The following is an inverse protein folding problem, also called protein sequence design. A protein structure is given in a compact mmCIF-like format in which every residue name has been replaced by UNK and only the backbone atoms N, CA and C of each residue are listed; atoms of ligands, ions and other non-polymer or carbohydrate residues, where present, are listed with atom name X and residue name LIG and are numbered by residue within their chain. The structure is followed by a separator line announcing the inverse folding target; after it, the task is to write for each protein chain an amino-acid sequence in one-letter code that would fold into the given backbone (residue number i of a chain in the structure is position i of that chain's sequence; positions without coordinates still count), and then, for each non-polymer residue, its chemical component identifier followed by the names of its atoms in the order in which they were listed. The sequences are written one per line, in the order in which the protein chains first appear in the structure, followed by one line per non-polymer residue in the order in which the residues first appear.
data_IF_239263811820
#
_entry.id   IF_239263811820
#
_cell.length_a   1.000
_cell.length_b   1.000
_cell.length_c   1.000
_cell.angle_alpha   90.00
_cell.angle_beta   90.00
_cell.angle_gamma   90.00
#
_symmetry.space_group_name_H-M   'P 1'
#
loop_
_entity.id
_entity.type
_entity.pdbx_description
1 polymer ?
#
# COMPACT_ATOMS: atom_id res chain seq x y z
N UNK A 1 -21.36 -43.76 14.74
CA UNK A 1 -20.02 -43.19 15.23
C UNK A 1 -20.38 -42.67 16.35
N UNK A 2 -19.75 -42.83 17.44
CA UNK A 2 -19.47 -43.24 18.78
C UNK A 2 -18.96 -41.32 19.26
N UNK A 3 -18.89 -41.14 20.52
CA UNK A 3 -18.22 -39.51 20.76
C UNK A 3 -17.23 -39.71 20.60
N UNK A 4 -16.31 -40.83 21.01
CA UNK A 4 -15.05 -41.29 21.42
C UNK A 4 -14.42 -41.40 19.75
N UNK A 5 -15.07 -41.97 18.65
CA UNK A 5 -14.87 -42.07 17.48
C UNK A 5 -14.61 -40.64 16.91
N UNK A 6 -15.82 -40.13 17.08
CA UNK A 6 -15.69 -38.84 16.26
C UNK A 6 -14.76 -37.41 17.16
N UNK A 7 -14.31 -37.54 18.08
CA UNK A 7 -13.21 -36.94 18.96
C UNK A 7 -11.90 -37.18 18.13
N UNK A 8 -11.81 -38.46 18.16
CA UNK A 8 -10.42 -39.03 16.97
C UNK A 8 -10.26 -38.60 15.73
N UNK A 9 -11.55 -39.01 14.76
CA UNK A 9 -11.46 -38.24 13.34
C UNK A 9 -11.56 -36.72 13.80
N UNK A 10 -11.79 -35.79 14.77
CA UNK A 10 -11.83 -34.26 14.46
C UNK A 10 -10.34 -33.68 15.08
N UNK A 11 -9.51 -35.00 15.76
CA UNK A 11 -8.27 -34.21 15.79
C UNK A 11 -7.18 -35.09 14.76
N UNK A 12 -7.45 -36.49 14.02
CA UNK A 12 -6.89 -36.61 12.94
C UNK A 12 -7.51 -35.41 11.60
N UNK A 13 -8.64 -34.72 11.33
CA UNK A 13 -8.48 -34.28 9.96
C UNK A 13 -7.92 -32.93 10.97
N UNK A 14 -7.87 -32.32 11.98
CA UNK A 14 -7.54 -31.01 12.57
C UNK A 14 -6.06 -30.75 12.54
N UNK A 15 -4.85 -32.11 12.59
CA UNK A 15 -3.52 -31.77 13.37
C UNK A 15 -2.78 -31.41 11.62
N UNK A 16 -2.80 -32.34 10.71
CA UNK A 16 -2.31 -32.19 9.40
C UNK A 16 -2.67 -30.65 9.13
N UNK A 17 -4.06 -30.32 8.84
CA UNK A 17 -4.86 -28.75 8.58
C UNK A 17 -3.82 -27.77 9.16
N UNK A 18 -3.01 -27.95 10.71
CA UNK A 18 -2.41 -27.03 11.37
C UNK A 18 -1.18 -27.27 10.92
N UNK A 19 -0.61 -28.21 10.42
CA UNK A 19 0.61 -28.10 9.75
C UNK A 19 0.20 -27.14 8.57
N UNK A 20 -0.38 -27.64 7.35
CA UNK A 20 -1.21 -26.91 6.21
C UNK A 20 -0.81 -25.38 6.22
N UNK A 21 -1.54 -25.04 6.79
CA UNK A 21 -2.12 -23.51 7.66
C UNK A 21 -0.85 -22.77 7.78
N UNK A 22 -0.06 -23.16 8.89
CA UNK A 22 1.17 -22.80 8.89
C UNK A 22 1.96 -22.71 7.68
N UNK A 23 2.43 -23.65 7.11
CA UNK A 23 3.14 -23.73 6.13
C UNK A 23 2.55 -22.69 5.03
N UNK A 24 1.74 -22.64 4.75
CA UNK A 24 0.85 -21.47 3.82
C UNK A 24 0.88 -20.54 3.73
N UNK A 25 0.87 -20.18 5.38
CA UNK A 25 1.02 -18.69 5.55
C UNK A 25 2.00 -18.11 5.21
N UNK A 26 3.30 -19.51 5.75
CA UNK A 26 5.10 -18.85 5.98
C UNK A 26 5.46 -18.70 4.21
N UNK A 27 5.12 -19.33 3.46
CA UNK A 27 5.42 -19.36 2.28
C UNK A 27 4.74 -18.31 1.72
N UNK A 28 3.77 -17.57 2.05
CA UNK A 28 2.92 -16.43 0.92
C UNK A 28 3.67 -15.11 1.73
N UNK A 29 3.96 -15.29 2.95
CA UNK A 29 4.58 -14.12 3.55
C UNK A 29 6.04 -13.81 3.03
N UNK A 30 6.65 -15.16 3.09
CA UNK A 30 8.06 -15.00 2.71
C UNK A 30 8.32 -14.77 1.11
N UNK A 31 7.92 -15.24 0.27
CA UNK A 31 7.62 -15.44 -1.18
C UNK A 31 6.59 -13.86 -1.52
N UNK A 32 5.99 -13.74 -1.10
CA UNK A 32 5.05 -12.12 -1.02
C UNK A 32 6.36 -10.79 -0.86
N UNK A 33 6.78 -11.18 0.16
CA UNK A 33 7.84 -9.91 0.66
C UNK A 33 9.32 -10.23 -0.75
N UNK A 34 9.62 -11.03 -0.54
CA UNK A 34 11.01 -11.44 -1.90
C UNK A 34 10.07 -10.45 -2.86
N UNK A 35 9.09 -11.35 -3.80
CA UNK A 35 8.25 -10.65 -4.75
C UNK A 35 8.53 -8.75 -4.49
N UNK A 36 7.68 -8.51 -3.09
CA UNK A 36 7.47 -7.01 -3.40
C UNK A 36 8.96 -6.27 -3.16
N UNK A 37 10.06 -6.90 -2.81
CA UNK A 37 11.35 -5.79 -3.04
C UNK A 37 12.06 -6.74 -4.63
N UNK A 38 11.19 -7.24 -5.00
CA UNK A 38 11.90 -7.23 -5.99
C UNK A 38 11.28 -6.77 -7.42
N UNK A 39 9.81 -7.55 -7.94
CA UNK A 39 9.34 -7.19 -8.53
C UNK A 39 8.08 -5.94 -8.92
N UNK A 40 8.16 -6.23 -7.10
CA UNK A 40 7.01 -4.59 -7.04
C UNK A 40 8.03 -3.25 -7.06
N UNK A 41 9.37 -3.70 -7.07
CA UNK A 41 9.95 -2.50 -7.12
C UNK A 41 10.59 -2.43 -8.70
N UNK A 42 10.67 -3.11 -9.30
CA UNK A 42 11.27 -3.16 -11.03
C UNK A 42 9.72 -2.64 -11.32
N UNK A 43 8.36 -3.04 -11.38
CA UNK A 43 7.47 -3.68 -12.47
C UNK A 43 6.17 -2.02 -11.39
N UNK A 44 6.73 -1.79 -10.67
CA UNK A 44 5.62 -0.46 -10.29
C UNK A 44 4.40 -1.24 -9.78
N UNK A 45 4.46 -2.42 -9.26
CA UNK A 45 3.27 -2.95 -8.21
C UNK A 45 3.48 -3.27 -6.78
N UNK A 46 2.21 -2.66 -6.27
CA UNK A 46 1.49 -2.82 -5.47
C UNK A 46 2.14 -3.64 -4.37
N UNK A 47 2.06 -3.45 -2.86
CA UNK A 47 2.40 -4.48 -1.99
C UNK A 47 1.33 -5.56 -2.00
N UNK A 48 -0.01 -5.44 -1.84
CA UNK A 48 -1.22 -5.90 -2.44
C UNK A 48 -1.14 -6.91 -3.26
N UNK A 49 -0.67 -6.54 -4.76
CA UNK A 49 0.00 -7.39 -5.86
C UNK A 49 0.77 -8.48 -5.29
N UNK A 50 1.97 -7.93 -4.54
CA UNK A 50 3.34 -9.03 -4.28
C UNK A 50 2.48 -10.40 -3.52
N UNK A 51 1.87 -9.83 -2.14
CA UNK A 51 0.93 -10.77 -1.60
C UNK A 51 0.09 -11.55 -2.40
N UNK A 52 -0.29 -11.09 -3.33
CA UNK A 52 -1.70 -12.01 -4.22
C UNK A 52 -0.17 -13.13 -5.12
N UNK A 53 0.23 -12.45 -5.24
CA UNK A 53 1.76 -13.66 -5.76
C UNK A 53 2.23 -14.29 -4.72
N UNK A 54 2.21 -14.09 -3.80
CA UNK A 54 2.85 -14.80 -2.61
C UNK A 54 1.57 -15.96 -2.51
N UNK A 55 0.09 -15.64 -2.39
CA UNK A 55 -0.33 -16.99 -2.02
C UNK A 55 -0.40 -17.92 -3.50
N UNK A 56 -0.21 -17.32 -4.38
CA UNK A 56 -0.08 -18.28 -6.05
C UNK A 56 1.30 -19.07 -5.34
N UNK A 57 2.27 -18.84 -4.83
CA UNK A 57 3.22 -19.82 -4.56
C UNK A 57 3.10 -19.94 -3.48
N UNK A 58 2.42 -19.99 -2.78
CA UNK A 58 1.75 -21.03 -1.65
C UNK A 58 0.97 -22.31 -1.81
N UNK A 59 -0.64 -21.46 -3.08
CA UNK A 59 -1.18 -22.68 -3.33
C UNK A 59 -0.74 -23.89 -3.84
N UNK A 60 1.09 -23.58 -5.04
CA UNK A 60 1.13 -24.27 -5.66
C UNK A 60 2.27 -25.51 -4.30
N UNK A 61 2.93 -24.58 -3.43
CA UNK A 61 3.80 -25.79 -2.30
C UNK A 61 2.62 -26.33 -1.83
N UNK A 62 1.73 -25.65 -1.17
CA UNK A 62 0.05 -26.59 -0.46
C UNK A 62 0.22 -28.03 -1.48
N UNK A 63 -0.04 -27.97 -2.33
CA UNK A 63 0.00 -29.02 -3.55
C UNK A 63 1.16 -30.12 -3.45
N UNK A 64 2.24 -29.60 -3.80
CA UNK A 64 3.75 -30.25 -3.57
C UNK A 64 3.76 -30.94 -2.23
N UNK A 65 3.51 -30.38 -1.21
CA UNK A 65 3.74 -30.60 0.00
C UNK A 65 2.83 -31.25 0.88
N UNK A 66 1.26 -31.83 0.16
CA UNK A 66 0.17 -32.17 0.84
C UNK A 66 0.45 -33.64 1.71
N UNK A 67 1.71 -34.81 0.70
CA UNK A 67 1.70 -35.70 0.84
C UNK A 67 2.80 -35.48 2.29
N UNK A 68 3.80 -35.24 1.89
CA UNK A 68 4.56 -34.57 3.19
C UNK A 68 3.87 -34.57 4.83
N UNK A 69 3.27 -33.51 4.86
CA UNK A 69 2.12 -33.19 5.76
C UNK A 69 1.87 -34.13 6.38
N UNK A 70 0.58 -34.96 5.21
CA UNK A 70 0.03 -36.33 5.35
C UNK A 70 1.15 -37.73 6.34
N UNK A 71 1.90 -37.36 5.43
CA UNK A 71 3.13 -38.80 6.13
C UNK A 71 3.76 -38.01 7.41
N UNK A 72 4.02 -36.73 7.88
CA UNK A 72 4.31 -36.59 9.10
C UNK A 72 3.49 -36.49 9.74
N UNK A 73 2.16 -36.18 9.55
CA UNK A 73 0.84 -36.55 10.68
C UNK A 73 0.52 -38.13 10.85
N UNK A 74 0.94 -38.93 10.04
CA UNK A 74 0.62 -40.48 10.01
C UNK A 74 1.78 -40.79 10.95
N UNK A 75 2.87 -39.80 10.80
CA UNK A 75 3.90 -40.96 12.18
C UNK A 75 3.96 -39.85 13.46
N UNK A 76 2.68 -38.66 13.82
CA UNK A 76 2.50 -38.50 14.77
C UNK A 76 1.71 -39.59 16.14
N UNK A 77 1.10 -40.70 15.21
CA UNK A 77 0.65 -41.34 16.03
C UNK A 77 -0.84 -40.90 16.54
N UNK A 78 -1.32 -40.57 15.24
CA UNK A 78 -2.90 -39.80 15.33
C UNK A 78 -3.97 -41.10 15.77
N UNK A 79 -4.89 -40.79 16.86
CA UNK A 79 -5.71 -41.99 16.99
C UNK A 79 -6.52 -41.84 16.18
N UNK A 80 -6.90 -43.35 15.24
CA UNK A 80 -7.82 -43.86 14.45
C UNK A 80 -9.33 -43.90 15.03
N UNK A 81 -10.10 -43.02 14.38
CA UNK A 81 -11.32 -43.09 14.72
C UNK A 81 -12.27 -44.73 14.26
N UNK A 82 -11.43 -45.99 13.43
CA UNK A 82 -11.71 -46.71 13.23
C UNK A 82 -13.08 -47.02 13.22
N UNK A 83 -13.81 -46.28 11.97
CA UNK A 83 -15.36 -45.69 11.62
C UNK A 83 -15.65 -47.45 10.73
N UNK A 84 -16.41 -47.73 11.04
CA UNK A 84 -17.05 -48.52 9.96
C UNK A 84 -17.49 -47.83 8.84
N UNK A 85 -17.91 -48.54 7.20
CA UNK A 85 -17.73 -47.58 5.61
C UNK A 85 -18.40 -46.86 5.82
N UNK A 86 -20.17 -47.21 6.46
CA UNK A 86 -21.62 -46.19 7.18
C UNK A 86 -21.21 -45.37 7.99
N UNK A 87 -20.20 -45.71 8.80
CA UNK A 87 -20.00 -44.48 9.79
C UNK A 87 -18.88 -43.68 9.05
N UNK A 88 -18.28 -43.61 8.08
CA UNK A 88 -17.19 -42.54 7.41
C UNK A 88 -18.30 -42.05 6.26
N UNK A 89 -19.07 -42.41 6.02
CA UNK A 89 -19.96 -41.79 5.19
C UNK A 89 -21.36 -40.95 5.80
N UNK A 90 -21.14 -41.31 6.86
CA UNK A 90 -22.24 -40.34 8.15
C UNK A 90 -22.25 -38.90 7.47
N UNK A 91 -23.23 -38.33 7.79
CA UNK A 91 -23.39 -36.67 7.70
C UNK A 91 -22.67 -35.97 8.89
N UNK A 92 -22.53 -37.08 10.21
CA UNK A 92 -22.06 -36.63 11.47
C UNK A 92 -20.41 -36.43 11.26
N UNK A 93 -20.26 -38.09 10.97
CA UNK A 93 -18.50 -37.89 10.13
C UNK A 93 -18.19 -36.50 9.35
N UNK A 94 -18.72 -36.28 8.16
CA UNK A 94 -18.31 -35.59 7.68
C UNK A 94 -18.03 -33.99 8.41
N UNK A 95 -19.02 -33.74 8.79
CA UNK A 95 -19.27 -32.40 9.26
C UNK A 95 -17.95 -32.18 10.75
N UNK A 96 -17.33 -32.96 11.59
CA UNK A 96 -16.81 -33.53 12.05
C UNK A 96 -15.28 -33.14 11.52
N UNK A 97 -15.31 -33.95 10.80
CA UNK A 97 -13.96 -33.71 9.89
C UNK A 97 -13.57 -32.43 9.51
N UNK A 98 -14.96 -31.68 8.62
CA UNK A 98 -14.56 -29.87 7.82
C UNK A 98 -14.67 -29.45 9.31
N UNK A 99 -15.20 -29.80 10.52
CA UNK A 99 -15.00 -28.88 11.66
C UNK A 99 -13.34 -28.61 11.99
N UNK A 100 -12.69 -30.00 12.26
CA UNK A 100 -11.54 -30.16 12.44
C UNK A 100 -10.87 -29.30 11.50
N UNK A 101 -10.62 -30.15 10.75
CA UNK A 101 -10.28 -28.94 9.54
C UNK A 101 -10.09 -27.46 9.56
N UNK A 102 -11.26 -26.94 9.15
CA UNK A 102 -11.15 -25.79 9.82
C UNK A 102 -10.58 -25.01 10.66
N UNK A 103 -10.93 -25.52 12.18
CA UNK A 103 -10.00 -25.28 13.44
C UNK A 103 -8.49 -25.01 13.19
N UNK A 104 -7.96 -26.38 12.27
CA UNK A 104 -6.54 -27.16 11.75
C UNK A 104 -6.20 -25.81 11.25
N UNK A 105 -7.01 -25.13 9.95
CA UNK A 105 -6.44 -24.31 8.83
C UNK A 105 -5.99 -22.59 10.18
N UNK A 106 -7.37 -22.90 10.69
CA UNK A 106 -7.03 -21.08 11.57
C UNK A 106 -5.96 -21.22 12.54
N UNK A 107 -5.93 -22.09 13.20
CA UNK A 107 -4.52 -22.25 13.96
C UNK A 107 -3.77 -22.15 13.54
N UNK A 108 -3.39 -23.03 12.37
CA UNK A 108 -2.14 -23.40 10.71
C UNK A 108 -1.76 -21.46 11.03
N UNK A 109 -2.91 -20.66 10.00
CA UNK A 109 -2.49 -19.43 9.22
C UNK A 109 -2.18 -18.41 10.86
N UNK A 110 -2.75 -18.58 11.91
CA UNK A 110 -2.11 -17.89 13.01
C UNK A 110 -1.22 -18.12 13.58
N UNK A 111 -0.96 -18.79 13.50
CA UNK A 111 1.04 -19.38 13.60
C UNK A 111 2.01 -18.91 12.86
N UNK A 112 1.16 -19.12 11.33
CA UNK A 112 1.99 -18.51 10.29
C UNK A 112 2.20 -17.11 9.99
N UNK A 113 1.11 -16.60 10.65
CA UNK A 113 1.06 -14.97 10.56
C UNK A 113 2.31 -14.41 11.45
N UNK A 114 2.53 -15.41 12.98
CA UNK A 114 3.90 -15.04 13.55
C UNK A 114 4.82 -14.48 12.52
N UNK A 115 5.28 -15.29 11.44
CA UNK A 115 6.31 -14.67 10.53
C UNK A 115 6.22 -13.63 10.17
N UNK A 116 5.31 -12.47 10.46
CA UNK A 116 5.45 -11.09 9.79
C UNK A 116 6.65 -10.84 11.16
N UNK A 117 6.31 -10.91 12.13
CA UNK A 117 7.42 -10.36 13.39
C UNK A 117 9.06 -10.67 12.68
N UNK A 118 9.22 -11.23 11.42
CA UNK A 118 10.59 -11.73 11.15
C UNK A 118 10.73 -11.56 9.78
N UNK A 119 9.62 -10.41 9.14
CA UNK A 119 9.94 -10.37 7.87
C UNK A 119 10.18 -8.76 7.96
N UNK A 120 11.24 -8.59 6.89
CA UNK A 120 11.82 -7.53 6.99
C UNK A 120 10.76 -6.63 5.91
N UNK A 121 9.81 -6.19 6.22
CA UNK A 121 8.79 -5.17 5.30
C UNK A 121 8.94 -3.79 5.01
N UNK A 122 9.98 -3.13 6.04
CA UNK A 122 10.19 -1.73 5.80
C UNK A 122 11.02 -2.09 4.67
N UNK A 123 12.21 -2.56 4.44
CA UNK A 123 13.59 -2.78 3.13
C UNK A 123 12.19 -2.58 1.80
N UNK A 124 11.66 -2.89 1.69
CA UNK A 124 11.00 -3.35 0.46
C UNK A 124 9.70 -1.63 0.17
N UNK A 125 9.45 -1.36 1.10
CA UNK A 125 9.37 0.13 1.39
C UNK A 125 10.38 1.12 0.88
N UNK A 126 11.52 0.86 1.50
CA UNK A 126 12.97 1.24 1.71
C UNK A 126 13.19 1.43 -0.07
N UNK A 127 12.89 0.23 -0.74
CA UNK A 127 13.68 0.20 -2.18
C UNK A 127 12.79 0.91 -2.80
N UNK A 128 11.29 0.13 -2.53
CA UNK A 128 10.18 1.35 -3.40
C UNK A 128 10.34 3.10 -3.23
N UNK A 129 10.45 3.39 -2.20
CA UNK A 129 11.05 5.29 -1.95
C UNK A 129 12.42 5.18 -2.79
N UNK A 130 12.89 4.51 -2.77
CA UNK A 130 14.47 4.97 -2.91
C UNK A 130 14.46 4.53 -5.01
N UNK A 131 14.14 3.97 -5.06
CA UNK A 131 13.44 3.75 -6.78
C UNK A 131 12.43 4.83 -7.29
N UNK A 132 11.84 5.20 -6.42
CA UNK A 132 11.01 6.43 -6.79
C UNK A 132 11.79 8.11 -6.77
N UNK A 133 12.69 7.41 -5.90
CA UNK A 133 13.83 8.55 -5.42
C UNK A 133 15.21 8.87 -6.65
N UNK A 134 14.98 7.80 -6.99
CA UNK A 134 16.22 7.66 -8.44
C UNK A 134 16.46 8.90 -9.12
N UNK A 135 17.13 9.32 -9.70
CA UNK A 135 17.30 10.91 -10.88
C UNK A 135 17.21 10.23 -12.00
N UNK A 136 17.56 9.05 -12.24
CA UNK A 136 17.40 8.60 -13.96
C UNK A 136 15.70 8.09 -14.06
N UNK A 137 15.07 8.21 -12.96
CA UNK A 137 13.60 7.66 -13.60
C UNK A 137 12.59 8.94 -13.62
N UNK A 138 12.80 9.86 -13.36
CA UNK A 138 11.95 10.85 -13.63
C UNK A 138 12.05 12.54 -14.48
N UNK A 139 13.64 12.14 -15.58
CA UNK A 139 14.18 12.54 -16.43
C UNK A 139 14.62 14.76 -15.85
N UNK A 140 14.80 14.62 -14.41
CA UNK A 140 15.26 15.94 -13.84
C UNK A 140 16.31 15.66 -13.29
N UNK A 141 17.00 16.84 -13.45
CA UNK A 141 18.22 16.95 -12.49
C UNK A 141 18.32 18.44 -11.93
N UNK A 142 18.67 18.10 -10.77
CA UNK A 142 19.47 19.28 -10.40
C UNK A 142 20.32 19.54 -9.94
N UNK A 143 21.00 20.96 -10.03
CA UNK A 143 22.36 21.30 -10.03
C UNK A 143 22.15 22.64 -8.93
N UNK A 144 22.93 22.88 -7.69
CA UNK A 144 23.23 23.86 -7.16
C UNK A 144 24.48 24.51 -7.03
N UNK A 145 24.86 25.55 -7.00
CA UNK A 145 26.22 26.61 -7.03
C UNK A 145 26.22 27.60 -6.51
N UNK A 146 26.80 27.77 -5.72
CA UNK A 146 27.59 29.13 -5.00
C UNK A 146 28.26 29.71 -6.19
N UNK A 147 29.49 29.15 -6.69
CA UNK A 147 30.25 29.70 -7.68
C UNK A 147 29.82 30.39 -8.78
N UNK A 148 28.53 29.81 -9.43
CA UNK A 148 27.73 30.04 -10.92
C UNK A 148 27.84 31.88 -10.54
N UNK A 149 27.51 32.81 -9.36
CA UNK A 149 27.24 33.78 -9.14
C UNK A 149 27.64 34.66 -7.63
N UNK A 150 28.20 35.69 -7.84
CA UNK A 150 28.56 35.88 -6.39
C UNK A 150 27.39 36.29 -5.42
N UNK A 151 26.56 36.57 -5.65
CA UNK A 151 25.56 37.39 -5.18
C UNK A 151 24.16 36.64 -4.20
N UNK A 152 23.96 35.54 -5.22
CA UNK A 152 23.04 34.75 -4.89
C UNK A 152 23.35 33.45 -5.52
N UNK A 153 23.23 32.12 -4.91
CA UNK A 153 23.23 30.60 -5.00
C UNK A 153 21.98 30.28 -6.24
N UNK A 154 22.62 30.02 -7.61
CA UNK A 154 21.80 29.35 -8.29
C UNK A 154 21.60 27.84 -8.24
N UNK A 155 20.42 27.69 -8.49
CA UNK A 155 19.68 26.34 -8.79
C UNK A 155 19.21 26.24 -9.78
N UNK A 156 20.14 25.31 -10.95
CA UNK A 156 19.77 24.89 -12.35
C UNK A 156 18.92 23.41 -12.48
N UNK A 157 18.08 23.51 -13.01
CA UNK A 157 16.76 22.88 -13.38
C UNK A 157 16.83 22.10 -14.50
N UNK A 158 17.54 21.19 -14.82
CA UNK A 158 17.78 20.45 -16.21
C UNK A 158 16.13 19.43 -16.16
N UNK A 159 15.34 19.21 -17.24
CA UNK A 159 14.47 18.43 -17.48
C UNK A 159 13.06 18.75 -18.42
N UNK A 160 12.08 17.87 -18.76
CA UNK A 160 11.16 18.18 -19.81
C UNK A 160 9.94 19.40 -19.19
N UNK A 161 9.65 20.38 -20.15
CA UNK A 161 9.12 21.49 -19.74
C UNK A 161 7.25 20.85 -19.62
N UNK A 162 6.53 21.25 -18.38
CA UNK A 162 5.53 20.55 -18.08
C UNK A 162 5.13 21.61 -16.86
N UNK A 163 3.59 22.11 -17.14
CA UNK A 163 2.69 23.32 -15.92
C UNK A 163 2.85 22.82 -14.48
N UNK A 164 3.10 23.82 -14.04
CA UNK A 164 3.29 23.62 -12.45
C UNK A 164 4.44 23.36 -11.65
N UNK A 165 5.46 23.14 -12.95
CA UNK A 165 6.77 22.77 -12.59
C UNK A 165 7.34 24.17 -11.36
N UNK A 166 7.83 25.38 -12.10
CA UNK A 166 8.01 26.09 -11.58
C UNK A 166 7.08 26.63 -10.56
N UNK A 167 6.17 26.47 -10.42
CA UNK A 167 5.51 26.85 -9.02
C UNK A 167 5.68 25.94 -7.65
N UNK A 168 5.62 24.32 -8.09
CA UNK A 168 6.39 23.41 -6.75
C UNK A 168 7.58 23.69 -6.67
N UNK A 169 8.57 24.15 -7.38
CA UNK A 169 9.96 24.55 -7.07
C UNK A 169 9.81 25.55 -6.39
N UNK A 170 8.69 26.57 -6.54
CA UNK A 170 8.97 28.09 -5.76
C UNK A 170 8.52 28.10 -4.48
N UNK A 171 7.34 27.52 -4.81
CA UNK A 171 7.10 27.69 -2.94
C UNK A 171 7.59 26.54 -2.51
N UNK A 172 8.21 25.19 -2.64
CA UNK A 172 9.11 24.59 -1.96
C UNK A 172 10.52 25.55 -1.04
N UNK A 173 10.99 26.31 -2.27
CA UNK A 173 12.32 26.94 -1.81
C UNK A 173 11.50 28.19 -1.00
N UNK A 174 10.72 28.59 -1.07
CA UNK A 174 9.71 29.50 -0.32
C UNK A 174 9.73 29.32 0.99
N UNK A 175 9.25 27.65 1.24
CA UNK A 175 9.21 27.06 2.44
C UNK A 175 10.09 26.06 3.36
N UNK A 176 11.50 26.34 2.38
CA UNK A 176 12.55 26.52 3.17
C UNK A 176 12.86 27.21 3.75
N UNK A 177 12.46 28.74 3.77
CA UNK A 177 13.07 29.83 4.31
C UNK A 177 14.57 30.65 2.90
N UNK A 178 13.91 30.20 2.02
CA UNK A 178 15.04 31.13 1.08
C UNK A 178 13.91 32.44 -0.12
N UNK A 179 14.78 33.12 -0.19
CA UNK A 179 14.37 34.29 -1.02
C UNK A 179 14.75 33.59 -2.36
N UNK A 180 13.75 34.08 -3.31
CA UNK A 180 13.65 34.45 -4.82
C UNK A 180 14.30 35.50 -5.71
N UNK A 181 15.69 35.50 -5.51
CA UNK A 181 15.76 36.51 -6.39
C UNK A 181 15.85 36.68 -8.14
N UNK A 182 15.44 35.74 -8.92
CA UNK A 182 14.88 35.48 -9.82
C UNK A 182 14.74 34.42 -10.81
N UNK A 183 14.04 34.03 -11.59
CA UNK A 183 13.84 32.76 -12.35
C UNK A 183 14.65 33.23 -14.39
N UNK A 184 15.44 32.40 -14.57
CA UNK A 184 15.13 32.41 -15.80
C UNK A 184 14.94 31.29 -16.51
N UNK A 185 13.57 31.37 -16.98
CA UNK A 185 12.93 29.99 -17.82
C UNK A 185 12.78 30.43 -19.41
N UNK A 186 12.81 29.62 -20.23
CA UNK A 186 12.68 30.25 -21.81
C UNK A 186 11.07 29.57 -21.75
N UNK A 187 10.36 30.07 -22.07
CA UNK A 187 8.65 29.64 -22.91
C UNK A 187 9.20 28.71 -23.90
N UNK A 188 8.54 27.47 -23.50
CA UNK A 188 8.58 26.41 -24.86
C UNK A 188 7.50 25.45 -24.49
N UNK A 189 7.07 24.97 -25.90
CA UNK A 189 5.98 23.42 -25.73
C UNK A 189 5.96 22.78 -24.66
N UNK A 190 5.49 22.46 -23.95
CA UNK A 190 5.24 21.09 -22.93
C UNK A 190 6.13 19.70 -23.28
N UNK A 191 6.47 19.15 -22.50
CA UNK A 191 7.45 17.82 -22.92
C UNK A 191 8.96 17.86 -23.37
N UNK A 192 8.89 19.37 -23.98
CA UNK A 192 10.40 19.92 -24.43
C UNK A 192 11.48 20.12 -23.28
N UNK A 193 12.52 19.42 -23.50
CA UNK A 193 13.86 19.26 -22.85
C UNK A 193 14.24 21.02 -22.15
N UNK A 194 14.70 21.39 -21.41
CA UNK A 194 15.16 22.44 -21.22
C UNK A 194 15.83 22.96 -19.55
N UNK A 195 16.89 23.79 -19.55
CA UNK A 195 17.52 24.22 -18.21
C UNK A 195 16.73 25.53 -18.21
N UNK A 196 16.39 25.28 -16.59
CA UNK A 196 15.86 26.46 -15.79
C UNK A 196 16.81 26.99 -15.02
N UNK A 197 16.99 28.04 -14.49
CA UNK A 197 17.88 28.83 -13.32
C UNK A 197 17.05 29.02 -12.58
N UNK A 198 16.89 29.10 -11.41
CA UNK A 198 16.74 29.77 -10.30
C UNK A 198 17.46 30.69 -9.97
N UNK A 199 17.23 31.66 -8.82
CA UNK A 199 18.64 32.74 -8.13
C UNK A 199 17.51 32.82 -6.97
N UNK A 200 18.72 32.00 -6.02
CA UNK A 200 18.31 32.11 -4.43
C UNK A 200 19.15 32.94 -3.45
N UNK A 201 18.47 33.34 -2.49
CA UNK A 201 19.59 33.53 -0.90
C UNK A 201 18.62 33.72 0.19
N UNK A 202 19.61 32.81 1.26
CA UNK A 202 18.73 33.15 2.75
C UNK A 202 19.86 33.98 3.33
N UNK A 203 19.08 35.11 3.87
CA UNK A 203 19.01 36.35 4.73
C UNK A 203 20.30 37.21 4.15
N UNK A 204 19.27 37.32 2.78
CA UNK A 204 20.41 38.20 2.14
C UNK A 204 22.17 37.64 1.31
N UNK A 205 22.35 36.56 1.78
CA UNK A 205 23.47 35.92 1.70
C UNK A 205 23.23 34.61 0.65
N UNK A 206 24.42 33.92 0.09
CA UNK A 206 24.29 32.70 -0.27
C UNK A 206 24.08 31.48 1.02
N UNK A 207 23.38 30.25 0.39
CA UNK A 207 23.15 29.49 1.09
C UNK A 207 24.47 28.41 1.63
N UNK A 208 24.22 28.23 2.49
CA UNK A 208 26.14 28.06 3.16
C UNK A 208 26.08 26.39 2.30
N UNK A 209 27.36 25.71 2.08
CA UNK A 209 27.79 24.84 1.45
C UNK A 209 27.43 24.20 2.03
N UNK A 210 27.41 23.61 2.97
CA UNK A 210 26.69 22.49 4.35
C UNK A 210 25.23 22.05 3.63
N UNK A 211 24.29 22.87 3.42
CA UNK A 211 23.06 23.32 2.98
C UNK A 211 22.61 22.73 1.50
N UNK A 212 23.69 22.91 0.86
CA UNK A 212 23.45 23.05 -0.72
C UNK A 212 22.96 21.60 -0.61
N UNK A 213 23.55 20.35 -0.83
CA UNK A 213 22.68 18.81 -1.33
C UNK A 213 20.91 18.99 -0.82
N UNK A 214 21.17 19.49 0.55
CA UNK A 214 19.76 19.37 1.05
C UNK A 214 18.77 20.07 0.62
N UNK A 215 19.14 21.62 -0.23
CA UNK A 215 17.89 22.37 -0.66
C UNK A 215 17.66 21.39 -2.13
N UNK A 216 19.20 21.35 -2.74
CA UNK A 216 18.73 20.61 -4.15
C UNK A 216 18.17 19.45 -4.18
N UNK A 217 17.90 18.47 -2.74
CA UNK A 217 17.28 17.19 -3.08
C UNK A 217 15.46 17.70 -2.99
N UNK A 218 15.19 19.02 -2.09
CA UNK A 218 14.14 19.18 -2.00
C UNK A 218 13.83 19.83 -3.20
N UNK A 219 14.68 20.40 -4.07
CA UNK A 219 13.99 21.09 -5.48
C UNK A 219 13.56 19.91 -6.25
N UNK A 220 14.99 19.10 -6.12
CA UNK A 220 14.45 17.77 -7.22
C UNK A 220 13.13 17.14 -6.95
N UNK A 221 12.58 17.05 -5.49
CA UNK A 221 11.58 16.31 -5.26
C UNK A 221 10.47 17.24 -5.81
N UNK A 222 10.20 18.14 -5.64
CA UNK A 222 9.13 19.30 -6.30
C UNK A 222 9.12 19.16 -7.49
N UNK A 223 10.49 18.78 -8.38
CA UNK A 223 10.08 18.41 -10.06
C UNK A 223 9.75 17.41 -10.32
N UNK A 224 9.65 16.51 -9.22
CA UNK A 224 8.88 15.20 -9.62
C UNK A 224 7.65 15.02 -9.65
N UNK A 225 6.57 15.80 -8.94
CA UNK A 225 5.28 15.70 -8.80
C UNK A 225 5.00 17.21 -8.56
N UNK A 226 4.91 18.07 -9.66
CA UNK A 226 4.81 19.21 -10.33
C UNK A 226 3.16 19.75 -10.22
N UNK A 227 2.45 18.84 -10.39
CA UNK A 227 1.04 19.05 -10.17
C UNK A 227 0.39 18.54 -8.70
N UNK A 228 0.99 18.01 -7.95
CA UNK A 228 0.48 17.28 -7.04
C UNK A 228 -0.80 18.45 -6.22
N UNK A 229 -0.23 19.51 -6.06
CA UNK A 229 -1.10 20.34 -5.03
C UNK A 229 -2.13 21.07 -5.67
N UNK A 230 -1.93 21.34 -7.49
CA UNK A 230 -3.11 21.27 -7.95
C UNK A 230 -4.14 20.26 -7.84
N UNK A 231 -3.57 19.12 -8.31
CA UNK A 231 -4.93 17.84 -8.14
C UNK A 231 -5.42 17.98 -6.93
N UNK A 232 -4.45 17.65 -5.90
CA UNK A 232 -4.86 17.69 -4.40
C UNK A 232 -5.99 19.04 -4.42
N UNK A 233 -5.82 20.10 -4.60
CA UNK A 233 -6.99 20.82 -4.97
C UNK A 233 -8.27 20.66 -5.34
N UNK A 234 -7.69 20.55 -6.76
CA UNK A 234 -9.58 20.15 -7.53
C UNK A 234 -10.13 18.91 -6.84
N UNK A 235 -9.32 17.83 -6.45
CA UNK A 235 -10.05 16.96 -5.22
C UNK A 235 -10.74 17.13 -4.28
N UNK A 236 -9.82 18.53 -3.55
CA UNK A 236 -10.64 18.94 -2.61
C UNK A 236 -11.79 20.15 -2.73
N UNK A 237 -11.72 20.74 -3.71
CA UNK A 237 -12.85 21.23 -4.05
C UNK A 237 -14.36 20.48 -4.63
N UNK A 238 -13.65 20.05 -5.41
CA UNK A 238 -14.59 18.90 -5.84
C UNK A 238 -15.47 17.67 -4.41
N UNK A 239 -14.62 17.46 -3.62
CA UNK A 239 -14.84 16.91 -2.39
C UNK A 239 -16.16 17.72 -1.60
N UNK A 240 -15.59 19.16 -1.23
CA UNK A 240 -16.45 20.12 -1.07
C UNK A 240 -17.94 20.28 -1.40
N UNK A 241 -17.55 19.95 -2.87
CA UNK A 241 -19.51 20.27 -3.66
C UNK A 241 -20.01 19.03 -3.09
N UNK A 242 -19.48 18.05 -3.23
CA UNK A 242 -20.32 16.73 -3.22
C UNK A 242 -20.69 16.67 -1.80
N UNK A 243 -20.13 17.14 -0.69
CA UNK A 243 -20.33 17.23 0.61
C UNK A 243 -21.52 18.34 1.05
N UNK A 244 -21.91 19.33 0.01
CA UNK A 244 -22.62 20.41 0.14
C UNK A 244 -24.10 20.38 -0.34
N UNK A 245 -23.84 19.02 -1.68
CA UNK A 245 -25.01 18.35 -2.19
C UNK A 245 -25.79 17.80 -1.37
N UNK A 246 -24.91 16.62 -0.74
CA UNK A 246 -25.46 15.21 0.09
C UNK A 246 -25.73 16.33 1.31
N UNK A 247 -25.34 17.16 2.04
CA UNK A 247 -25.95 18.42 2.94
C UNK A 247 -27.23 18.36 2.67
N UNK A 248 -27.36 19.25 1.22
CA UNK A 248 -28.91 19.45 0.83
C UNK A 248 -30.07 18.21 0.50
N UNK A 249 -29.13 17.31 0.33
CA UNK A 249 -30.08 16.25 -0.20
C UNK A 249 -30.97 15.31 1.09
N UNK A 250 -29.63 15.65 2.43
CA UNK A 250 -30.32 15.21 3.90
C UNK A 250 -30.98 16.17 3.88
N UNK A 251 -31.42 17.18 4.27
CA UNK A 251 -32.28 18.15 4.46
C UNK A 251 -33.37 17.80 3.82
N UNK A 252 -33.49 17.69 2.58
CA UNK A 252 -34.53 17.52 1.44
C UNK A 252 -35.51 16.58 2.39
N UNK A 253 -34.76 15.26 2.47
CA UNK A 253 -34.98 14.20 3.10
C UNK A 253 -35.78 13.61 4.43
N UNK A 254 -35.23 14.65 4.97
CA UNK A 254 -35.65 14.82 6.61
C UNK A 254 -37.18 15.91 6.41
N UNK A 255 -36.73 17.24 5.82
CA UNK A 255 -38.34 17.78 5.64
C UNK A 255 -39.23 16.80 4.95
N UNK A 256 -39.44 16.05 4.17
CA UNK A 256 -40.28 14.80 3.56
C UNK A 256 -41.02 14.22 4.40
N UNK A 257 -39.37 13.80 5.45
CA UNK A 257 -40.21 12.48 6.43
C UNK A 257 -40.54 13.11 7.76
N UNK A 258 -40.36 14.58 7.86
CA UNK A 258 -40.97 15.15 8.61
C UNK A 258 -43.11 15.42 8.51
N UNK A 259 -42.84 16.33 7.12
CA UNK A 259 -43.97 16.18 6.69
C UNK A 259 -45.03 14.88 6.41
N UNK A 260 -44.55 13.48 6.15
CA UNK A 260 -44.77 12.22 5.92
C UNK A 260 -45.30 12.03 7.67
N UNK A 261 -44.64 12.51 8.96
CA UNK A 261 -45.53 11.83 9.96
C UNK A 261 -46.46 13.15 10.65
N UNK A 262 -46.60 14.03 9.83
CA UNK A 262 -47.70 14.85 10.57
C UNK A 262 -49.24 14.52 9.81
N UNK A 263 -49.92 13.88 10.76
CA UNK A 263 -51.18 13.04 10.76
C UNK A 263 -51.99 14.95 11.08
N UNK A 264 -52.61 15.13 10.14
CA UNK A 264 -53.49 15.97 10.63
C UNK A 264 -55.22 15.77 10.85
N UNK A 265 -55.31 15.45 11.64
CA UNK A 265 -57.13 14.97 12.34
C UNK A 265 -57.70 16.12 12.27
N UNK A 266 -58.45 16.64 11.07
CA UNK A 266 -59.18 17.92 11.19
C UNK A 266 -60.75 17.45 11.71
N UNK A 267 -61.61 17.58 12.50
CA UNK A 267 -62.89 17.07 13.16
C UNK A 267 -63.60 17.50 11.73
N UNK A 268 -64.43 17.04 11.09
CA UNK A 268 -65.39 17.49 10.36
C UNK A 268 -66.96 18.34 11.15
N UNK A 269 -67.26 19.37 10.61
CA UNK A 269 -68.74 19.84 10.93
C UNK A 269 -69.86 19.66 9.86
#
# INVERSE_FOLDING_TARGET
PTRQQLKAHFVQSMVPMVGFGFMDNTVMIYAGSAIDATLGVTLGLSTMCAAACGQICSDIAGVSFGGVIEATAAKLGLPSPGFTEEERSSAMAKRVGLAGSLVGVFTGCSLGLANLLFVDTEQARELKLAAQDDPDTTGYTVAISNTAREDCTTVQIDGPSQKGLIAAVTSTLSSADLAIQGIQAKQVHEGVWKTRKVYITRDDAQVADDDLEHVAKKVLKACREPDRRQKVRVELERAQQENEELRQKVASLQAKLSDALVTVDKRGG
#
